data_IF_727890641001
#
_entry.id   IF_727890641001
#
_cell.length_a   1.000
_cell.length_b   1.000
_cell.length_c   1.000
_cell.angle_alpha   90.00
_cell.angle_beta   90.00
_cell.angle_gamma   90.00
#
_symmetry.space_group_name_H-M   'P 1'
#
loop_
_entity.id
_entity.type
_entity.pdbx_description
1 polymer ?
#
# COMPACT_ATOMS: atom_id res chain seq x y z
N UNK A 1 -16.62 4.15 24.31
CA UNK A 1 -15.53 4.47 23.60
C UNK A 1 -16.22 4.95 22.25
N UNK A 2 -16.10 6.04 21.34
CA UNK A 2 -16.94 7.05 20.37
C UNK A 2 -15.53 6.34 19.01
N UNK A 3 -16.39 5.50 18.24
CA UNK A 3 -15.53 4.77 17.15
C UNK A 3 -15.06 6.12 16.26
N UNK A 4 -14.40 7.02 15.98
CA UNK A 4 -14.23 8.12 15.05
C UNK A 4 -14.86 7.39 13.80
N UNK A 5 -15.49 8.63 13.62
CA UNK A 5 -16.91 7.85 11.75
C UNK A 5 -15.72 8.26 10.75
N UNK A 6 -14.57 9.17 11.11
CA UNK A 6 -13.85 9.52 10.01
C UNK A 6 -13.06 8.77 9.29
N UNK A 7 -12.22 7.34 10.11
CA UNK A 7 -11.22 6.56 9.35
C UNK A 7 -11.81 5.89 8.30
N UNK A 8 -12.96 5.42 8.43
CA UNK A 8 -13.95 4.65 7.41
C UNK A 8 -13.68 4.87 5.90
N UNK A 9 -13.30 5.88 5.54
CA UNK A 9 -13.01 5.88 3.98
C UNK A 9 -11.42 5.87 3.29
N UNK A 10 -10.62 5.49 4.07
CA UNK A 10 -9.53 5.76 3.56
C UNK A 10 -8.83 4.27 3.29
N UNK A 11 -9.41 3.35 3.28
CA UNK A 11 -8.79 2.00 2.91
C UNK A 11 -8.22 1.50 3.74
N UNK A 12 -7.51 2.21 4.32
CA UNK A 12 -5.98 1.42 5.52
C UNK A 12 -6.66 2.25 7.26
N UNK A 13 -5.67 1.69 7.99
CA UNK A 13 -5.68 1.96 9.21
C UNK A 13 -3.75 1.43 9.44
N UNK A 14 -3.20 2.40 10.03
CA UNK A 14 -1.72 2.00 10.75
C UNK A 14 -1.55 2.44 12.26
N UNK A 15 -0.73 1.16 12.85
CA UNK A 15 -0.62 1.19 13.92
C UNK A 15 0.77 0.74 13.96
N UNK A 16 1.25 1.56 15.03
CA UNK A 16 2.62 1.66 15.73
C UNK A 16 2.69 1.23 16.94
N UNK A 17 3.33 0.05 17.43
CA UNK A 17 3.64 0.15 18.73
C UNK A 17 4.80 -0.75 19.22
N UNK A 18 5.46 -0.53 19.84
CA UNK A 18 7.24 -0.87 20.24
C UNK A 18 8.00 -1.23 19.02
N UNK A 19 8.02 -0.27 18.13
CA UNK A 19 9.02 -0.20 16.79
C UNK A 19 8.52 -1.61 16.30
N UNK A 20 7.03 -1.89 16.21
CA UNK A 20 6.32 -2.71 15.31
C UNK A 20 5.38 -1.84 14.41
N UNK A 21 5.77 -1.81 13.10
CA UNK A 21 4.34 -0.94 12.21
C UNK A 21 3.57 -1.99 11.62
N UNK A 22 2.57 -2.04 12.39
CA UNK A 22 1.04 -2.64 11.34
C UNK A 22 0.36 -1.68 10.92
N UNK A 23 -0.35 -2.77 9.29
CA UNK A 23 -1.53 -1.89 8.65
C UNK A 23 -2.38 -2.66 8.75
N UNK A 24 -3.32 -2.18 8.83
CA UNK A 24 -4.36 -2.80 8.57
C UNK A 24 -5.31 -2.10 7.32
N UNK A 25 -5.55 -2.95 6.19
CA UNK A 25 -6.26 -2.82 4.83
C UNK A 25 -7.02 -3.03 4.33
N UNK A 26 -8.04 -2.50 3.54
CA UNK A 26 -9.54 -2.88 2.85
C UNK A 26 -9.76 -2.23 1.78
N UNK A 27 -10.87 -2.95 1.07
CA UNK A 27 -11.14 -3.02 -0.12
C UNK A 27 -12.13 -3.69 -0.64
N UNK A 28 -13.35 -2.46 -1.72
CA UNK A 28 -14.37 -3.16 -2.07
C UNK A 28 -14.02 -4.50 -3.33
N UNK A 29 -13.11 -4.15 -3.87
CA UNK A 29 -12.31 -4.98 -4.74
C UNK A 29 -10.81 -5.61 -4.36
N UNK A 30 -9.91 -6.35 -5.03
CA UNK A 30 -8.92 -6.98 -4.63
C UNK A 30 -7.86 -5.67 -4.98
N UNK A 31 -8.56 -5.19 -6.36
CA UNK A 31 -7.38 -4.10 -6.88
C UNK A 31 -7.62 -2.84 -5.90
N UNK A 32 -8.89 -2.55 -5.37
CA UNK A 32 -8.93 -1.42 -4.31
C UNK A 32 -7.98 -1.65 -3.44
N UNK A 33 -7.88 -2.80 -2.67
CA UNK A 33 -7.29 -3.48 -1.36
C UNK A 33 -5.56 -3.43 -1.39
N UNK A 34 -4.79 -3.57 -2.92
CA UNK A 34 -3.91 -3.34 -3.19
C UNK A 34 -3.32 -1.96 -3.38
N UNK A 35 -4.51 -0.96 -4.07
CA UNK A 35 -4.14 0.46 -3.92
C UNK A 35 -4.55 1.25 -3.05
N UNK A 36 -5.43 0.66 -1.90
CA UNK A 36 -4.86 1.10 -0.24
C UNK A 36 -3.56 0.46 0.46
N UNK A 37 -3.11 -0.48 0.18
CA UNK A 37 -1.94 -0.86 0.81
C UNK A 37 -1.07 -0.04 0.57
N UNK A 38 -0.59 0.67 -0.89
CA UNK A 38 0.06 1.48 -1.25
C UNK A 38 -0.11 3.01 -1.02
N UNK A 39 -1.53 2.97 -0.82
CA UNK A 39 -1.50 4.39 -0.23
C UNK A 39 -1.20 4.56 1.12
N UNK A 40 -1.15 3.42 1.96
CA UNK A 40 -1.20 3.22 3.99
C UNK A 40 0.30 3.47 3.20
N UNK A 41 1.11 2.68 2.64
CA UNK A 41 2.64 2.49 2.50
C UNK A 41 3.17 4.33 2.38
N UNK A 42 2.47 4.90 1.58
CA UNK A 42 2.60 6.14 1.14
C UNK A 42 2.41 7.16 1.99
N UNK A 43 1.19 7.15 2.98
CA UNK A 43 1.04 7.95 4.03
C UNK A 43 2.06 7.53 5.55
N UNK A 44 2.87 6.39 5.62
CA UNK A 44 3.90 5.89 6.29
C UNK A 44 4.98 6.92 5.89
N UNK A 45 5.84 6.80 5.59
CA UNK A 45 6.66 7.24 4.28
C UNK A 45 7.04 8.92 4.07
N UNK A 46 5.39 9.62 4.20
CA UNK A 46 5.32 10.70 4.32
C UNK A 46 4.40 11.44 4.54
N UNK A 47 3.91 12.23 5.85
CA UNK A 47 3.10 12.52 6.28
C UNK A 47 2.24 13.63 5.56
N UNK A 48 0.80 13.41 5.30
CA UNK A 48 -0.23 14.28 4.43
C UNK A 48 0.28 14.57 2.69
N UNK A 49 1.31 12.78 2.09
CA UNK A 49 1.01 12.53 1.47
C UNK A 49 0.34 13.02 0.09
N UNK A 50 -0.81 12.16 0.59
CA UNK A 50 -2.46 11.53 0.29
C UNK A 50 -3.25 12.85 0.08
N UNK A 51 -3.08 14.15 1.12
CA UNK A 51 -3.87 15.50 1.14
C UNK A 51 -3.02 16.23 0.06
N UNK A 52 -1.75 16.63 0.20
CA UNK A 52 -1.07 16.95 -0.78
C UNK A 52 -1.23 16.41 -2.08
N UNK A 53 -1.89 17.02 -2.66
CA UNK A 53 -2.94 17.11 -4.17
C UNK A 53 -1.35 17.78 -4.97
N UNK A 54 -0.17 17.67 -4.92
CA UNK A 54 0.77 18.52 -5.58
C UNK A 54 1.27 17.50 -6.33
N UNK A 55 0.90 18.68 -7.44
CA UNK A 55 1.80 20.11 -7.95
C UNK A 55 3.31 20.00 -8.94
N UNK A 56 3.60 18.63 -8.32
CA UNK A 56 4.78 18.03 -9.48
C UNK A 56 4.13 17.14 -10.38
N UNK A 57 5.01 16.89 -11.94
CA UNK A 57 4.51 16.15 -12.34
C UNK A 57 4.83 14.45 -11.66
N UNK A 58 3.47 13.66 -11.86
CA UNK A 58 3.21 12.25 -11.97
C UNK A 58 4.54 12.14 -12.50
N UNK A 59 5.56 11.10 -12.83
CA UNK A 59 6.45 10.72 -13.75
C UNK A 59 5.44 8.89 -13.76
N UNK A 60 4.84 9.11 -14.66
CA UNK A 60 4.64 7.13 -14.78
C UNK A 60 6.38 6.08 -14.41
N UNK A 61 5.87 5.31 -13.77
CA UNK A 61 6.57 4.61 -13.57
C UNK A 61 5.65 2.84 -13.53
N UNK A 62 6.46 1.57 -14.40
CA UNK A 62 5.80 0.80 -14.80
C UNK A 62 6.16 -0.14 -14.21
N UNK A 63 5.31 -1.21 -13.44
CA UNK A 63 5.42 -2.31 -12.60
C UNK A 63 4.90 -3.23 -12.98
N UNK A 64 5.37 -4.75 -13.01
CA UNK A 64 5.20 -5.97 -13.18
C UNK A 64 5.26 -6.57 -12.08
N UNK A 65 4.48 -7.77 -11.47
CA UNK A 65 4.68 -8.55 -10.41
C UNK A 65 3.82 -9.79 -11.02
N UNK A 66 4.63 -10.78 -10.73
CA UNK A 66 4.03 -12.00 -10.35
C UNK A 66 4.01 -13.33 -9.49
N UNK A 67 3.52 -13.88 -8.97
CA UNK A 67 3.64 -14.38 -7.64
C UNK A 67 3.33 -15.74 -7.74
N UNK A 68 2.68 -16.45 -6.60
CA UNK A 68 2.46 -17.99 -6.53
C UNK A 68 0.79 -17.73 -6.10
N UNK A 69 0.51 -16.83 -5.18
CA UNK A 69 -1.01 -16.50 -4.94
C UNK A 69 -0.95 -15.09 -5.03
N UNK A 70 -2.74 -15.10 -4.58
CA UNK A 70 -3.12 -13.39 -4.26
C UNK A 70 -1.94 -12.64 -3.22
N UNK A 71 -2.20 -13.51 -2.06
CA UNK A 71 -1.37 -13.05 -1.09
C UNK A 71 0.59 -12.54 -1.40
N UNK A 72 0.46 -13.33 -1.46
CA UNK A 72 2.00 -13.20 -1.84
C UNK A 72 2.26 -12.30 -3.17
N UNK A 73 1.38 -12.07 -4.00
CA UNK A 73 1.31 -11.27 -4.85
C UNK A 73 1.44 -9.35 -4.41
N UNK A 74 0.50 -9.54 -2.82
CA UNK A 74 0.38 -8.36 -2.48
C UNK A 74 1.80 -7.93 -1.78
N UNK A 75 2.49 -9.45 -1.03
CA UNK A 75 3.70 -8.67 -0.49
C UNK A 75 4.50 -8.59 -1.35
N UNK A 76 4.52 -9.00 -2.80
CA UNK A 76 5.69 -9.41 -3.78
C UNK A 76 5.57 -7.51 -4.52
N UNK A 77 4.26 -7.18 -4.96
CA UNK A 77 4.29 -5.97 -4.57
C UNK A 77 4.34 -4.39 -3.54
N UNK A 78 4.25 -5.17 -2.91
CA UNK A 78 4.26 -4.01 -1.90
C UNK A 78 6.45 -3.73 -1.64
N UNK A 79 6.65 -4.92 -1.46
CA UNK A 79 8.15 -5.00 -1.96
C UNK A 79 9.13 -4.34 -2.92
N UNK A 80 8.27 -4.49 -3.86
CA UNK A 80 8.57 -3.78 -5.06
C UNK A 80 8.60 -2.23 -5.35
N UNK A 81 7.35 -1.43 -5.14
CA UNK A 81 7.25 -0.10 -4.24
C UNK A 81 8.39 0.34 -3.05
N UNK A 82 8.63 -0.47 -1.71
CA UNK A 82 9.32 0.27 -1.16
C UNK A 82 10.72 -0.23 -2.28
N UNK A 83 11.65 -0.75 -2.20
CA UNK A 83 12.47 -0.72 -3.61
C UNK A 83 12.77 0.03 -4.41
N UNK A 84 11.36 0.63 -5.58
CA UNK A 84 11.31 1.36 -6.73
C UNK A 84 11.56 2.99 -5.43
N UNK A 85 10.69 2.93 -4.87
CA UNK A 85 10.78 4.11 -3.55
C UNK A 85 12.07 4.74 -3.20
N UNK A 86 13.07 3.89 -2.84
CA UNK A 86 14.39 3.88 -2.45
C UNK A 86 14.97 4.67 -3.69
N UNK A 87 14.96 3.76 -4.98
CA UNK A 87 15.87 3.48 -6.21
C UNK A 87 15.61 5.11 -6.58
N UNK A 88 14.62 5.76 -6.35
CA UNK A 88 14.03 6.40 -7.68
C UNK A 88 13.68 7.81 -6.53
N UNK A 89 14.01 7.76 -4.92
CA UNK A 89 13.85 8.33 -4.44
C UNK A 89 12.53 9.80 -4.35
N UNK A 90 11.35 8.61 -4.58
CA UNK A 90 9.86 8.79 -4.61
C UNK A 90 9.10 8.08 -3.79
N UNK A 91 7.76 8.62 -3.27
CA UNK A 91 6.41 8.43 -2.42
C UNK A 91 5.77 7.96 -3.61
N UNK A 92 5.13 6.78 -3.67
CA UNK A 92 4.33 6.22 -4.68
C UNK A 92 3.36 6.33 -4.09
N UNK A 93 2.00 6.47 -4.56
CA UNK A 93 0.89 6.98 -3.70
C UNK A 93 -0.83 6.36 -4.24
N UNK A 94 -0.48 5.93 -5.32
CA UNK A 94 -1.07 5.42 -6.39
C UNK A 94 -0.66 4.79 -7.43
N UNK A 95 -1.34 3.55 -7.88
CA UNK A 95 -1.61 2.99 -8.66
C UNK A 95 -2.62 2.47 -10.23
N UNK A 96 -2.20 2.57 -11.22
CA UNK A 96 -3.50 2.19 -12.12
C UNK A 96 -2.77 0.71 -12.46
N UNK A 97 -4.06 -0.31 -12.80
CA UNK A 97 -3.64 -1.25 -13.40
C UNK A 97 -3.96 -1.25 -14.61
N UNK A 98 -3.15 -1.87 -15.56
CA UNK A 98 -3.42 -2.09 -16.73
C UNK A 98 -3.91 -3.56 -16.90
N UNK A 99 -2.99 -4.61 -16.10
CA UNK A 99 -3.73 -6.16 -15.83
C UNK A 99 -3.91 -6.43 -14.53
N UNK A 100 -4.71 -7.29 -13.93
CA UNK A 100 -4.72 -7.76 -12.60
C UNK A 100 -5.28 -9.11 -12.66
N UNK A 101 -5.09 -10.25 -11.84
CA UNK A 101 -5.29 -11.48 -12.29
C UNK A 101 -4.84 -11.79 -10.67
N UNK A 102 -4.99 -13.58 -10.02
CA UNK A 102 -5.43 -14.19 -8.99
C UNK A 102 -3.64 -14.12 -8.64
N UNK A 103 -2.99 -14.06 -9.82
CA UNK A 103 -1.10 -13.90 -9.23
C UNK A 103 -0.53 -13.13 -10.04
N UNK A 104 -0.88 -12.00 -10.76
CA UNK A 104 -0.32 -11.15 -11.33
C UNK A 104 -0.67 -10.03 -11.52
N UNK A 105 0.18 -8.94 -11.59
CA UNK A 105 -0.39 -7.44 -12.20
C UNK A 105 0.59 -7.18 -12.84
N UNK A 106 0.02 -6.04 -13.80
CA UNK A 106 0.61 -5.18 -14.58
C UNK A 106 0.17 -3.77 -14.30
N UNK A 107 0.78 -2.70 -14.08
CA UNK A 107 0.61 -1.01 -13.81
C UNK A 107 1.08 -0.20 -14.29
N UNK A 108 1.02 0.89 -14.02
CA UNK A 108 1.41 2.75 -13.48
C UNK A 108 1.49 3.15 -12.08
N UNK A 109 2.54 3.17 -11.25
CA UNK A 109 2.75 3.95 -10.35
C UNK A 109 2.32 5.12 -10.16
N UNK A 110 2.30 6.16 -10.01
CA UNK A 110 1.88 7.40 -9.30
C UNK A 110 2.56 7.96 -8.07
N UNK A 111 3.50 8.67 -8.57
CA UNK A 111 4.41 9.24 -7.50
C UNK A 111 5.27 10.61 -7.21
N UNK A 112 5.37 10.91 -6.67
CA UNK A 112 6.28 12.57 -6.19
C UNK A 112 7.57 12.25 -5.88
N UNK A 113 8.49 13.16 -6.06
CA UNK A 113 9.63 13.26 -5.29
C UNK A 113 9.92 13.24 -3.87
N UNK A 114 10.69 12.95 -3.23
CA UNK A 114 10.69 12.86 -1.83
C UNK A 114 12.07 12.71 -1.77
N UNK A 115 12.84 13.92 -1.34
CA UNK A 115 14.26 14.24 -0.74
C UNK A 115 14.81 13.75 0.51
N UNK A 116 13.67 13.45 1.95
CA UNK A 116 13.56 12.85 2.68
C UNK A 116 12.49 11.86 2.88
N UNK A 117 12.17 10.84 3.59
CA UNK A 117 11.29 10.52 4.26
C UNK A 117 11.00 10.82 5.85
N UNK A 118 9.30 11.21 6.32
CA UNK A 118 9.52 10.84 7.68
C UNK A 118 9.57 9.86 8.16
N UNK A 119 9.06 8.61 7.75
CA UNK A 119 9.35 7.54 8.26
C UNK A 119 10.50 6.36 7.20
N UNK A 120 11.28 5.07 7.60
CA UNK A 120 11.73 4.33 6.54
C UNK A 120 10.91 2.74 6.57
N UNK A 121 10.74 2.10 5.56
CA UNK A 121 10.43 0.49 5.80
C UNK A 121 11.29 0.05 5.26
N UNK A 122 11.65 -0.90 5.97
CA UNK A 122 12.82 -1.77 4.90
C UNK A 122 12.18 -2.81 4.16
N UNK A 123 11.21 -3.64 4.41
CA UNK A 123 10.54 -4.44 3.81
C UNK A 123 9.03 -4.59 4.74
N UNK A 124 8.39 -6.12 4.21
CA UNK A 124 6.88 -5.74 4.45
C UNK A 124 7.30 -7.49 4.66
N UNK A 125 6.63 -8.22 5.98
CA UNK A 125 6.53 -9.31 6.32
C UNK A 125 5.11 -10.07 5.89
N UNK A 126 5.71 -11.33 5.25
CA UNK A 126 4.95 -12.03 4.41
C UNK A 126 4.17 -13.02 5.31
N UNK A 127 4.99 -13.52 6.32
CA UNK A 127 4.18 -14.38 7.41
C UNK A 127 3.02 -13.82 7.69
N UNK A 128 2.24 -13.04 7.61
CA UNK A 128 1.09 -12.37 8.48
C UNK A 128 0.08 -11.94 7.05
N UNK A 129 0.31 -11.89 5.70
CA UNK A 129 -0.30 -11.49 4.85
C UNK A 129 -1.45 -12.61 4.24
N UNK A 130 -2.42 -12.32 4.73
CA UNK A 130 -3.59 -12.85 4.68
C UNK A 130 -5.53 -12.27 3.87
N UNK A 131 -5.48 -12.18 3.04
CA UNK A 131 -6.51 -11.85 2.63
C UNK A 131 -7.79 -12.24 2.65
N UNK A 132 -8.56 -11.26 3.24
CA UNK A 132 -9.80 -12.05 3.50
C UNK A 132 -11.19 -11.80 3.02
N UNK A 133 -11.87 -12.03 2.36
CA UNK A 133 -13.45 -11.65 2.41
C UNK A 133 -14.40 -11.54 3.50
N UNK A 134 -14.48 -9.96 4.10
CA UNK A 134 -15.54 -9.91 5.44
C UNK A 134 -16.86 -10.24 4.78
N UNK A 135 -17.27 -11.15 5.51
CA UNK A 135 -19.01 -11.80 4.56
C UNK A 135 -19.87 -10.47 5.41
N UNK A 136 -19.97 -9.95 6.35
CA UNK A 136 -20.49 -8.99 6.84
C UNK A 136 -20.44 -7.33 6.00
N UNK A 137 -19.36 -7.32 5.63
CA UNK A 137 -19.27 -5.88 4.66
C UNK A 137 -18.94 -6.10 3.45
N UNK A 138 -18.67 -7.25 2.77
CA UNK A 138 -18.30 -7.72 1.55
C UNK A 138 -17.15 -7.09 1.21
N UNK A 139 -16.39 -7.02 2.10
CA UNK A 139 -15.07 -5.84 1.95
C UNK A 139 -13.86 -7.01 2.23
N UNK A 140 -12.92 -6.78 1.14
CA UNK A 140 -11.70 -7.63 1.42
C UNK A 140 -11.00 -6.89 2.25
N UNK A 141 -10.03 -7.73 3.09
CA UNK A 141 -8.94 -6.85 4.12
C UNK A 141 -7.86 -7.90 4.85
N UNK A 142 -6.80 -7.21 4.89
CA UNK A 142 -5.74 -8.01 5.49
C UNK A 142 -5.09 -7.27 6.49
N UNK A 143 -4.20 -7.84 7.14
CA UNK A 143 -3.45 -7.27 8.10
C UNK A 143 -1.95 -6.99 7.57
N UNK A 144 -1.12 -6.11 7.63
CA UNK A 144 0.07 -5.77 6.69
C UNK A 144 0.97 -5.46 8.08
N UNK A 145 2.48 -6.32 7.82
CA UNK A 145 3.67 -6.07 9.39
C UNK A 145 4.82 -5.93 8.70
N UNK A 146 5.52 -4.99 8.80
CA UNK A 146 6.42 -3.91 8.38
C UNK A 146 7.62 -4.28 9.09
N UNK A 147 8.86 -4.39 8.54
CA UNK A 147 10.01 -4.38 9.42
C UNK A 147 10.31 -2.35 9.04
N UNK A 148 10.80 -1.72 9.54
CA UNK A 148 11.03 -0.27 10.11
C UNK A 148 12.43 0.35 10.34
#
# INVERSE_FOLDING_TARGET
MMYNTHMKDRGFEIFNHDGIVKMRVWGKTLEDLFRNSIRGLASYFKEGILDAKKAAPEEPHDIRVEAVDINSLLGDCLSRVIAESDICSRVFFDIRFTKFGENFLEGVLSGVPAEEFDNEIKAVSYSEVDIKKNTSTGYFETLLVFDV
#
